data_IF_355348134747
#
_entry.id   IF_355348134747
#
_cell.length_a   1.000
_cell.length_b   1.000
_cell.length_c   1.000
_cell.angle_alpha   90.00
_cell.angle_beta   90.00
_cell.angle_gamma   90.00
#
_symmetry.space_group_name_H-M   'P 1'
#
loop_
_entity.id
_entity.type
_entity.pdbx_description
1 polymer ?
#
# COMPACT_ATOMS: atom_id res chain seq x y z
N UNK A 1 -16.25 -19.42 -9.87
CA UNK A 1 -17.18 -18.27 -10.12
C UNK A 1 -16.50 -17.30 -11.15
N UNK A 2 -17.33 -16.19 -12.11
CA UNK A 2 -16.16 -15.71 -13.11
C UNK A 2 -16.05 -14.31 -12.72
N UNK A 3 -15.01 -13.46 -12.95
CA UNK A 3 -15.01 -12.06 -12.52
C UNK A 3 -15.36 -11.18 -12.93
N UNK A 4 -16.21 -10.69 -12.59
CA UNK A 4 -16.84 -9.03 -13.66
C UNK A 4 -15.95 -8.30 -14.00
N UNK A 5 -16.36 -7.60 -14.66
CA UNK A 5 -15.57 -6.29 -15.11
C UNK A 5 -14.70 -5.42 -14.08
N UNK A 6 -15.74 -5.35 -13.28
CA UNK A 6 -15.14 -4.43 -11.51
C UNK A 6 -14.13 -5.16 -11.20
N UNK A 7 -14.63 -6.40 -10.73
CA UNK A 7 -13.44 -7.72 -10.08
C UNK A 7 -11.62 -7.03 -11.01
N UNK A 8 -12.05 -7.53 -12.58
CA UNK A 8 -11.05 -7.60 -12.84
C UNK A 8 -9.97 -5.98 -12.97
N UNK A 9 -10.86 -5.10 -12.81
CA UNK A 9 -10.39 -3.67 -13.07
C UNK A 9 -9.62 -3.37 -11.77
N UNK A 10 -10.40 -4.16 -10.76
CA UNK A 10 -9.90 -3.71 -9.12
C UNK A 10 -8.31 -4.84 -9.07
N UNK A 11 -8.85 -5.69 -9.44
CA UNK A 11 -7.49 -6.28 -9.13
C UNK A 11 -5.98 -6.09 -10.07
N UNK A 12 -6.49 -5.78 -11.27
CA UNK A 12 -5.60 -4.68 -12.01
C UNK A 12 -5.00 -3.53 -11.37
N UNK A 13 -6.04 -3.00 -10.78
CA UNK A 13 -5.49 -1.67 -10.02
C UNK A 13 -4.23 -2.24 -8.81
N UNK A 14 -4.67 -3.23 -7.92
CA UNK A 14 -3.77 -3.50 -6.76
C UNK A 14 -2.55 -4.14 -7.23
N UNK A 15 -2.70 -5.17 -8.66
CA UNK A 15 -1.52 -4.88 -9.66
C UNK A 15 -0.19 -4.05 -9.59
N UNK A 16 -1.37 -2.91 -10.21
CA UNK A 16 -0.46 -1.60 -11.22
C UNK A 16 0.08 -0.75 -9.49
N UNK A 17 -0.76 -0.50 -8.81
CA UNK A 17 -0.41 0.04 -7.05
C UNK A 17 1.29 -0.69 -6.74
N UNK A 18 1.31 -1.89 -6.84
CA UNK A 18 2.73 -2.80 -6.12
C UNK A 18 3.49 -2.82 -7.22
N UNK A 19 3.25 -2.59 -8.77
CA UNK A 19 4.49 -2.19 -9.65
C UNK A 19 5.25 -0.85 -9.22
N UNK A 20 3.97 0.24 -9.06
CA UNK A 20 4.53 1.53 -8.39
C UNK A 20 5.16 1.94 -7.13
N UNK A 21 4.69 0.97 -5.74
CA UNK A 21 5.36 0.73 -4.73
C UNK A 21 7.08 0.35 -5.20
N UNK A 22 7.01 -0.97 -5.82
CA UNK A 22 8.55 -1.51 -6.30
C UNK A 22 9.10 -0.10 -6.80
N UNK A 23 8.58 0.45 -8.28
CA UNK A 23 9.27 1.47 -8.40
C UNK A 23 10.15 2.61 -8.21
N UNK A 24 9.39 2.72 -7.04
CA UNK A 24 9.20 3.59 -5.86
C UNK A 24 10.20 3.16 -4.84
N UNK A 25 10.24 2.92 -4.12
CA UNK A 25 11.65 1.64 -3.45
C UNK A 25 12.87 1.66 -4.18
N UNK A 26 12.78 0.83 -5.22
CA UNK A 26 14.06 0.69 -6.04
C UNK A 26 14.82 1.86 -6.15
N UNK A 27 13.80 3.18 -6.49
CA UNK A 27 14.67 4.61 -6.91
C UNK A 27 15.22 4.83 -5.22
N UNK A 28 14.22 4.95 -4.16
CA UNK A 28 14.56 5.34 -2.70
C UNK A 28 15.81 4.70 -2.46
N UNK A 29 16.02 3.07 -2.41
CA UNK A 29 16.83 2.47 -2.23
C UNK A 29 18.63 2.93 -3.00
N UNK A 30 18.74 3.65 -3.67
CA UNK A 30 19.70 3.92 -4.77
C UNK A 30 20.46 5.19 -4.18
N UNK A 31 19.36 6.18 -3.71
CA UNK A 31 19.77 7.55 -3.15
C UNK A 31 20.27 7.33 -1.53
N UNK A 32 19.96 6.04 -1.26
CA UNK A 32 20.34 5.32 0.69
C UNK A 32 21.52 5.20 0.58
N UNK A 33 22.95 5.48 1.35
CA UNK A 33 23.35 5.24 1.89
C UNK A 33 23.32 3.56 2.56
N UNK A 34 24.68 3.06 2.14
CA UNK A 34 24.82 1.45 2.66
C UNK A 34 24.26 1.56 4.33
N UNK A 35 23.66 0.52 4.43
CA UNK A 35 22.93 0.26 6.28
C UNK A 35 21.51 -0.15 6.15
N UNK A 36 21.31 -0.60 7.72
CA UNK A 36 20.36 -0.89 7.84
C UNK A 36 18.73 -0.94 7.03
N UNK A 37 18.91 0.47 6.98
CA UNK A 37 17.62 0.77 6.40
C UNK A 37 17.35 1.13 5.20
N UNK A 38 18.64 1.14 4.14
CA UNK A 38 19.23 0.27 2.65
C UNK A 38 18.34 -0.79 2.83
N UNK A 39 19.01 -1.83 3.09
CA UNK A 39 18.30 -2.97 3.34
C UNK A 39 17.05 -2.76 3.87
N UNK A 40 16.29 -2.76 4.23
CA UNK A 40 14.54 -2.64 4.51
C UNK A 40 14.20 -2.36 3.24
N UNK A 41 14.60 -0.92 2.70
CA UNK A 41 14.10 -0.20 1.78
C UNK A 41 14.35 -1.05 0.72
N UNK A 42 14.93 -2.11 -0.27
CA UNK A 42 15.10 -3.40 -0.75
C UNK A 42 14.73 -4.33 -0.64
N UNK A 43 14.51 -4.62 0.37
CA UNK A 43 13.56 -5.56 0.98
C UNK A 43 12.24 -5.28 0.49
N UNK A 44 11.54 -4.10 0.96
CA UNK A 44 10.29 -3.53 1.00
C UNK A 44 10.51 -3.86 -1.02
N UNK A 45 11.25 -2.99 -1.73
CA UNK A 45 11.19 -3.09 -2.97
C UNK A 45 11.03 -4.33 -3.83
N UNK A 46 11.40 -5.60 -2.83
CA UNK A 46 11.56 -6.91 -3.42
C UNK A 46 10.12 -7.67 -3.25
N UNK A 47 9.89 -7.26 -2.24
CA UNK A 47 8.11 -7.53 -1.55
C UNK A 47 6.90 -7.16 -2.64
N UNK A 48 7.27 -6.17 -2.92
CA UNK A 48 6.30 -5.26 -3.66
C UNK A 48 6.28 -5.79 -5.37
N UNK A 49 7.70 -6.25 -5.97
CA UNK A 49 7.77 -6.93 -6.82
C UNK A 49 7.33 -7.91 -7.07
N UNK A 50 7.05 -8.80 -5.60
CA UNK A 50 6.65 -9.97 -5.84
C UNK A 50 5.06 -10.09 -5.45
N UNK A 51 4.43 -8.87 -4.74
CA UNK A 51 3.07 -8.98 -4.77
C UNK A 51 2.64 -8.54 -6.13
N UNK A 52 3.38 -7.69 -7.27
CA UNK A 52 3.04 -6.87 -8.50
C UNK A 52 2.44 -8.55 -9.37
N UNK A 53 3.03 -9.68 -9.01
CA UNK A 53 3.72 -10.79 -9.22
C UNK A 53 2.59 -11.80 -8.85
N UNK A 54 2.28 -11.96 -7.53
CA UNK A 54 1.08 -12.83 -7.12
C UNK A 54 -0.36 -11.85 -7.53
N UNK A 55 -0.34 -11.17 -8.06
CA UNK A 55 -1.72 -10.49 -8.37
C UNK A 55 -1.54 -10.89 -10.02
N UNK A 56 -0.90 -10.78 -10.89
CA UNK A 56 -0.39 -10.96 -11.94
C UNK A 56 -0.92 -12.71 -12.38
N UNK A 57 -0.86 -13.30 -11.41
CA UNK A 57 -0.94 -14.75 -11.46
C UNK A 57 -1.77 -14.90 -10.83
N UNK A 58 -2.44 -14.17 -10.22
CA UNK A 58 -4.28 -14.59 -9.48
C UNK A 58 -5.20 -14.28 -10.75
N UNK A 59 -5.05 -13.10 -12.08
CA UNK A 59 -5.67 -12.18 -13.01
C UNK A 59 -5.34 -13.30 -14.09
N UNK A 60 -4.13 -14.13 -14.32
CA UNK A 60 -4.39 -15.45 -15.14
C UNK A 60 -4.60 -16.59 -14.97
N UNK A 61 -4.33 -16.85 -13.52
CA UNK A 61 -5.15 -18.49 -12.82
C UNK A 61 -6.99 -17.85 -13.49
N UNK A 62 -7.73 -16.90 -13.20
CA UNK A 62 -8.82 -16.59 -13.24
C UNK A 62 -9.30 -16.55 -14.45
N UNK A 63 -8.37 -16.48 -15.56
CA UNK A 63 -8.30 -17.10 -17.04
C UNK A 63 -8.17 -15.90 -17.99
N UNK A 64 -8.25 -14.32 -17.17
CA UNK A 64 -8.02 -13.19 -17.75
C UNK A 64 -6.34 -12.55 -18.05
N UNK A 65 -6.66 -11.52 -18.83
CA UNK A 65 -5.61 -10.82 -19.22
C UNK A 65 -5.25 -9.64 -17.98
N UNK A 66 -4.20 -8.89 -17.16
CA UNK A 66 -4.19 -7.60 -16.56
C UNK A 66 -4.59 -6.41 -17.46
N UNK A 67 -5.48 -6.05 -16.80
CA UNK A 67 -6.12 -4.83 -17.93
C UNK A 67 -4.86 -3.70 -17.51
N UNK A 68 -4.45 -2.71 -18.88
CA UNK A 68 -3.36 -1.74 -18.47
C UNK A 68 -4.34 -0.51 -17.85
N UNK A 69 -4.06 -0.02 -16.89
CA UNK A 69 -5.13 1.42 -16.05
C UNK A 69 -4.18 2.41 -16.65
N UNK A 70 -4.81 3.51 -17.59
CA UNK A 70 -4.29 4.66 -17.91
C UNK A 70 -3.95 5.52 -16.52
N UNK A 71 -3.15 6.37 -16.64
CA UNK A 71 -2.70 7.13 -15.43
C UNK A 71 -3.77 8.09 -14.89
N UNK A 72 -3.78 7.61 -13.43
CA UNK A 72 -4.46 8.76 -12.78
C UNK A 72 -4.60 8.28 -11.03
N UNK A 73 -4.00 7.33 -10.50
CA UNK A 73 -4.06 7.43 -8.79
C UNK A 73 -2.90 7.84 -8.74
N UNK A 74 -1.55 7.28 -9.01
CA UNK A 74 0.13 8.01 -8.92
C UNK A 74 0.12 9.45 -9.13
N UNK A 75 -0.77 9.81 -9.95
CA UNK A 75 -0.38 11.30 -10.48
C UNK A 75 -1.56 12.04 -9.78
N UNK A 76 -2.30 11.34 -8.99
CA UNK A 76 -3.27 12.24 -8.20
C UNK A 76 -2.85 12.27 -6.92
N UNK A 77 -2.29 11.08 -6.26
CA UNK A 77 -1.65 10.94 -4.98
C UNK A 77 -0.22 12.13 -5.31
N UNK A 78 0.75 11.95 -5.94
CA UNK A 78 1.81 12.83 -6.30
C UNK A 78 1.12 14.40 -6.63
N UNK A 79 0.45 14.26 -6.62
CA UNK A 79 -0.37 16.31 -7.39
C UNK A 79 -1.39 16.48 -5.12
N UNK A 80 -1.60 15.59 -4.78
CA UNK A 80 -1.98 16.40 -4.10
C UNK A 80 -1.10 16.21 -2.51
N UNK A 81 -0.03 15.23 -2.35
CA UNK A 81 0.97 14.62 -1.35
C UNK A 81 1.51 15.72 -1.39
N UNK A 82 2.32 15.74 -2.84
CA UNK A 82 3.40 16.51 -3.03
C UNK A 82 4.75 15.50 -2.92
N UNK A 83 6.16 15.90 -3.43
CA UNK A 83 7.28 15.48 -3.88
C UNK A 83 7.59 15.07 -2.55
N UNK A 84 7.86 14.14 -1.48
CA UNK A 84 8.73 14.12 -0.40
C UNK A 84 9.97 14.87 -0.14
N UNK A 85 9.72 16.01 0.70
CA UNK A 85 11.49 17.06 0.35
C UNK A 85 12.88 16.19 1.44
N UNK A 86 12.57 15.22 2.47
CA UNK A 86 13.12 14.47 2.51
C UNK A 86 13.20 12.87 2.87
N UNK A 87 14.07 12.41 3.62
CA UNK A 87 13.87 10.70 3.85
C UNK A 87 12.78 10.73 5.02
N UNK A 88 13.10 11.69 5.87
CA UNK A 88 11.64 11.22 7.07
C UNK A 88 10.53 11.25 6.03
N UNK A 89 10.06 12.04 5.50
CA UNK A 89 8.58 12.44 4.92
C UNK A 89 8.28 11.33 3.99
N UNK A 90 9.48 10.43 2.79
CA UNK A 90 9.33 9.38 2.17
C UNK A 90 8.87 8.17 3.30
N UNK A 91 9.75 7.83 4.34
CA UNK A 91 9.28 7.13 5.25
C UNK A 91 7.33 7.35 5.66
N UNK A 92 7.30 8.83 6.21
CA UNK A 92 5.48 9.16 6.48
C UNK A 92 4.61 8.82 5.73
N UNK A 93 4.94 9.35 4.33
CA UNK A 93 4.24 8.80 2.98
C UNK A 93 3.54 6.95 3.21
N UNK A 94 5.09 6.31 3.06
CA UNK A 94 5.11 5.47 3.12
C UNK A 94 4.52 4.84 4.40
N UNK A 95 4.12 5.25 5.90
CA UNK A 95 3.60 4.16 7.04
C UNK A 95 2.15 4.68 6.58
N UNK A 96 1.90 5.94 6.04
CA UNK A 96 0.71 6.21 5.80
C UNK A 96 -0.04 5.32 4.52
N UNK A 97 0.57 4.93 3.46
CA UNK A 97 0.32 4.27 2.42
C UNK A 97 0.24 2.81 2.63
N UNK A 98 0.95 1.93 3.31
CA UNK A 98 0.70 0.61 4.12
C UNK A 98 -0.39 0.30 4.81
N UNK A 99 -0.60 1.75 5.56
CA UNK A 99 -2.14 1.26 6.78
C UNK A 99 -3.43 1.53 5.86
N UNK A 100 -3.24 2.31 4.55
CA UNK A 100 -4.39 2.36 3.30
C UNK A 100 -4.58 1.09 2.94
N UNK A 101 -3.21 0.59 2.31
CA UNK A 101 -3.32 -0.69 1.60
C UNK A 101 -3.91 -2.10 2.98
N UNK A 102 -3.41 -2.23 3.94
CA UNK A 102 -3.97 -3.10 4.82
C UNK A 102 -5.43 -2.74 4.96
N UNK A 103 -5.67 -2.20 5.16
CA UNK A 103 -7.55 -1.16 5.28
C UNK A 103 -7.94 -1.86 4.19
N UNK A 104 -7.48 -1.52 3.20
CA UNK A 104 -8.30 -2.01 1.64
C UNK A 104 -8.29 -3.50 1.82
N UNK A 105 -7.40 -4.16 2.30
CA UNK A 105 -7.32 -5.63 1.91
C UNK A 105 -8.39 -6.42 2.91
N UNK A 106 -8.22 -6.11 4.02
CA UNK A 106 -9.73 -6.01 4.80
C UNK A 106 -11.30 -6.28 4.57
N UNK A 107 -11.30 -5.11 4.06
CA UNK A 107 -12.35 -4.76 4.05
C UNK A 107 -12.61 -5.91 2.44
N UNK A 108 -11.60 -5.85 1.02
CA UNK A 108 -12.05 -6.63 0.59
C UNK A 108 -12.31 -8.85 0.88
N UNK A 109 -11.49 -8.45 1.93
CA UNK A 109 -11.43 -10.24 2.25
C UNK A 109 -13.03 -10.12 3.06
N UNK A 110 -13.59 -9.04 3.66
CA UNK A 110 -14.79 -8.97 4.38
C UNK A 110 -16.16 -9.20 3.27
N UNK A 111 -15.42 -8.55 2.02
CA UNK A 111 -16.97 -8.73 1.23
C UNK A 111 -17.25 -10.20 1.02
N UNK A 112 -18.53 -10.97 1.05
CA UNK A 112 -18.59 -12.25 1.49
C UNK A 112 -19.04 -13.17 0.31
N UNK A 113 -18.55 -12.15 -1.05
CA UNK A 113 -18.20 -13.17 -2.15
C UNK A 113 -17.19 -13.06 -2.60
N UNK A 114 -16.11 -12.90 -2.18
CA UNK A 114 -14.73 -12.92 -2.39
C UNK A 114 -13.96 -14.08 -3.05
N UNK A 115 -13.57 -13.77 -3.97
CA UNK A 115 -13.32 -15.64 -5.16
C UNK A 115 -11.74 -15.68 -4.50
N UNK A 116 -12.15 -17.36 -3.92
CA UNK A 116 -11.39 -18.28 -2.88
C UNK A 116 -9.46 -17.71 -3.34
N UNK A 117 -9.22 -17.51 -4.67
CA UNK A 117 -7.71 -17.50 -5.83
C UNK A 117 -7.86 -15.96 -5.00
N UNK A 118 -8.63 -14.84 -4.98
CA UNK A 118 -7.89 -13.50 -4.51
C UNK A 118 -7.84 -13.34 -3.14
N UNK A 119 -8.87 -14.24 -2.68
CA UNK A 119 -8.76 -14.26 -0.72
C UNK A 119 -7.41 -14.91 -0.57
N UNK A 120 -6.91 -15.55 -0.96
CA UNK A 120 -5.52 -16.45 -0.73
C UNK A 120 -4.55 -15.59 -1.20
N UNK A 121 -4.53 -14.50 -2.36
CA UNK A 121 -3.31 -13.79 -2.92
C UNK A 121 -3.74 -12.37 -1.71
N UNK A 122 -4.63 -12.34 -1.52
CA UNK A 122 -4.55 -11.52 -0.12
C UNK A 122 -4.21 -11.70 0.98
N UNK A 123 -4.54 -12.64 1.47
CA UNK A 123 -3.48 -13.60 2.85
C UNK A 123 -2.62 -13.74 2.48
N UNK A 124 -1.84 -14.15 1.68
CA UNK A 124 -0.62 -13.93 1.60
C UNK A 124 0.52 -12.34 1.33
N UNK A 125 0.19 -11.77 0.27
CA UNK A 125 0.33 -10.19 0.69
C UNK A 125 0.07 -9.83 1.87
N UNK A 126 -0.47 -9.89 2.69
CA UNK A 126 -0.82 -9.31 3.80
C UNK A 126 -0.19 -10.32 5.08
N UNK A 127 0.97 -11.30 4.83
CA UNK A 127 1.87 -11.87 5.96
C UNK A 127 3.28 -10.49 5.93
N UNK A 128 3.51 -9.82 4.38
CA UNK A 128 4.79 -9.30 4.09
C UNK A 128 4.30 -8.01 4.91
N UNK A 129 2.63 -7.45 4.76
CA UNK A 129 2.66 -6.10 5.14
C UNK A 129 2.80 -5.37 6.82
N UNK A 130 2.47 -6.87 7.14
CA UNK A 130 2.85 -6.38 8.62
C UNK A 130 4.23 -5.65 8.92
N UNK A 131 5.34 -6.57 8.33
CA UNK A 131 6.72 -5.95 8.26
C UNK A 131 6.76 -4.49 7.85
N UNK A 132 6.16 -4.77 6.81
CA UNK A 132 6.44 -2.95 5.88
C UNK A 132 5.81 -2.11 7.18
N UNK A 133 4.92 -1.89 7.41
CA UNK A 133 4.26 -1.46 8.40
C UNK A 133 4.81 -0.90 9.82
N UNK A 134 5.58 -1.98 10.11
CA UNK A 134 6.89 -2.13 11.27
C UNK A 134 7.95 -1.61 11.34
N UNK A 135 8.63 -1.69 9.76
CA UNK A 135 9.90 -1.28 9.70
C UNK A 135 9.78 0.27 9.28
N UNK A 136 9.15 0.67 8.99
CA UNK A 136 9.04 2.03 8.71
C UNK A 136 8.31 2.78 10.17
N UNK A 137 7.35 2.41 11.01
CA UNK A 137 7.37 2.99 12.19
C UNK A 137 8.68 3.60 13.04
N UNK A 138 9.47 2.23 12.97
CA UNK A 138 10.27 1.96 13.50
C UNK A 138 11.80 2.83 12.95
N UNK A 139 11.75 2.60 11.51
CA UNK A 139 12.54 3.64 11.14
C UNK A 139 12.30 5.38 11.28
N UNK A 140 10.97 5.84 11.29
CA UNK A 140 10.57 7.21 11.64
C UNK A 140 10.53 7.46 13.26
N UNK A 141 10.70 6.81 14.12
CA UNK A 141 10.69 6.91 16.01
C UNK A 141 12.79 6.89 15.85
N UNK A 142 13.31 6.30 15.05
CA UNK A 142 14.69 6.21 14.99
C UNK A 142 14.80 7.75 14.40
N UNK A 143 14.58 8.72 13.77
CA UNK A 143 14.46 9.75 12.82
C UNK A 143 14.30 10.71 13.64
N UNK A 144 13.09 10.54 14.62
CA UNK A 144 12.83 11.62 16.16
C UNK A 144 13.79 12.24 16.49
N UNK A 145 14.69 11.67 17.03
CA UNK A 145 16.24 12.52 17.37
C UNK A 145 16.65 13.28 16.44
N UNK A 146 16.15 13.55 15.39
CA UNK A 146 17.05 14.68 14.48
C UNK A 146 16.07 15.91 13.67
N UNK A 147 14.53 14.83 13.48
CA UNK A 147 14.00 16.10 12.97
C UNK A 147 12.78 16.08 13.74
N UNK A 148 12.74 16.01 14.98
CA UNK A 148 11.77 15.93 16.46
C UNK A 148 10.42 15.32 16.48
N UNK A 149 9.98 14.83 17.17
CA UNK A 149 8.72 13.80 16.70
C UNK A 149 7.18 14.90 16.67
N UNK A 150 7.19 16.32 16.97
CA UNK A 150 6.27 17.10 16.53
C UNK A 150 6.08 16.97 15.18
N UNK A 151 7.27 17.19 14.58
CA UNK A 151 7.52 17.26 12.82
C UNK A 151 6.86 16.06 12.27
N UNK A 152 7.28 15.11 12.54
CA UNK A 152 6.84 13.71 12.08
C UNK A 152 5.39 13.93 12.39
N UNK A 153 5.22 13.86 13.25
CA UNK A 153 3.41 13.77 13.79
C UNK A 153 2.86 14.77 12.53
N UNK A 154 2.99 15.67 12.39
CA UNK A 154 2.72 16.58 11.90
C UNK A 154 2.87 16.40 10.04
N UNK A 155 3.62 15.85 10.12
CA UNK A 155 4.09 15.42 8.55
C UNK A 155 2.83 13.75 8.50
N UNK A 156 2.97 13.17 9.09
CA UNK A 156 1.90 11.92 9.21
C UNK A 156 0.61 12.21 9.48
N UNK A 157 0.62 13.50 9.74
CA UNK A 157 -1.23 14.37 9.74
C UNK A 157 -1.43 14.60 8.73
N UNK A 158 -0.40 15.35 7.81
CA UNK A 158 -0.63 15.90 6.55
C UNK A 158 -0.95 15.08 5.53
N UNK A 159 0.07 14.07 5.57
CA UNK A 159 -0.20 12.63 4.50
C UNK A 159 -1.67 12.16 4.68
N UNK A 160 -1.99 11.59 6.19
CA UNK A 160 -2.89 11.16 5.85
C UNK A 160 -4.32 12.22 5.73
N UNK A 161 -4.53 13.37 5.70
CA UNK A 161 -5.38 14.30 5.02
C UNK A 161 -5.36 14.06 4.09
N UNK A 162 -4.26 14.20 3.29
CA UNK A 162 -4.17 14.23 1.84
C UNK A 162 -4.32 12.65 1.07
N UNK A 163 -4.33 11.22 1.88
CA UNK A 163 -4.31 10.23 1.39
C UNK A 163 -6.36 10.08 1.49
N UNK A 164 -6.86 10.52 2.42
CA UNK A 164 -7.89 10.53 2.85
C UNK A 164 -8.91 11.26 1.93
N UNK A 165 -8.46 12.08 1.56
CA UNK A 165 -9.19 13.36 0.00
C UNK A 165 -8.85 12.44 -1.20
N UNK A 166 -7.90 11.96 -1.56
CA UNK A 166 -7.85 11.47 -2.77
C UNK A 166 -8.18 10.20 -2.88
N UNK A 167 -8.52 9.44 -1.95
CA UNK A 167 -8.93 7.77 -1.51
C UNK A 167 -10.48 8.18 -1.97
N UNK A 168 -10.89 9.02 -1.36
CA UNK A 168 -12.67 9.56 -1.43
C UNK A 168 -12.41 10.01 -3.13
N UNK A 169 -11.76 10.70 -3.42
CA UNK A 169 -12.19 11.20 -5.26
C UNK A 169 -11.91 9.81 -5.54
N UNK A 170 -10.90 8.95 -5.26
CA UNK A 170 -10.95 7.45 -6.20
C UNK A 170 -12.11 6.63 -6.26
N UNK A 171 -12.34 6.71 -4.99
CA UNK A 171 -14.05 6.02 -4.58
C UNK A 171 -15.32 6.57 -4.93
N UNK A 172 -15.04 8.45 -5.22
CA UNK A 172 -16.35 8.72 -6.14
C UNK A 172 -15.87 8.46 -7.36
N UNK A 173 -15.13 8.62 -7.89
CA UNK A 173 -14.61 8.33 -9.69
C UNK A 173 -15.06 6.41 -10.07
N UNK A 174 -14.97 5.76 -9.21
CA UNK A 174 -14.84 4.44 -9.19
C UNK A 174 -16.22 3.67 -8.69
N UNK A 175 -17.03 4.74 -8.13
CA UNK A 175 -18.01 4.59 -7.03
C UNK A 175 -18.86 3.18 -7.32
N UNK A 176 -19.29 3.20 -8.64
CA UNK A 176 -19.98 1.64 -9.06
C UNK A 176 -19.09 0.48 -8.94
N UNK A 177 -17.60 0.83 -9.26
CA UNK A 177 -17.03 -0.68 -9.12
C UNK A 177 -16.19 -0.68 -8.03
N UNK A 178 -16.02 0.07 -7.03
CA UNK A 178 -15.78 -0.09 -5.59
C UNK A 178 -16.59 0.01 -4.26
N UNK A 179 -17.92 -0.03 -4.68
CA UNK A 179 -19.27 0.56 -3.57
C UNK A 179 -19.06 -0.23 -2.25
N UNK A 180 -18.64 -1.82 -2.78
CA UNK A 180 -18.23 -2.13 -1.48
C UNK A 180 -17.11 -1.59 -0.23
N UNK A 181 -16.35 -1.15 -0.65
CA UNK A 181 -15.14 -0.76 -0.38
C UNK A 181 -15.28 0.41 1.09
N UNK A 182 -16.31 1.25 0.42
CA UNK A 182 -17.00 2.48 0.75
C UNK A 182 -17.24 2.91 2.22
N UNK A 183 -17.18 1.84 2.74
CA UNK A 183 -17.34 1.70 4.61
C UNK A 183 -16.91 2.99 5.32
N UNK A 184 -17.19 3.13 6.59
CA UNK A 184 -16.76 3.62 7.52
C UNK A 184 -15.16 3.60 8.01
N UNK A 185 -14.08 4.03 8.10
CA UNK A 185 -12.70 3.59 8.43
C UNK A 185 -12.82 3.34 9.51
N UNK A 186 -12.41 2.13 10.11
CA UNK A 186 -11.86 1.81 11.07
C UNK A 186 -10.75 1.81 11.30
N UNK A 187 -10.75 2.10 12.89
CA UNK A 187 -9.51 2.20 13.49
C UNK A 187 -8.57 1.16 13.38
N UNK A 188 -7.50 1.82 12.72
CA UNK A 188 -6.21 0.79 12.89
C UNK A 188 -5.81 0.47 14.14
N UNK A 189 -6.59 -1.03 14.45
CA UNK A 189 -5.20 -1.47 15.26
C UNK A 189 -4.94 -2.51 15.27
N UNK A 190 -3.24 -1.76 16.07
CA UNK A 190 -1.87 -2.31 15.95
C UNK A 190 -2.67 -4.52 16.04
N UNK A 191 -1.69 -5.00 14.81
CA UNK A 191 -2.18 -6.30 15.14
C UNK A 191 -1.36 -6.76 16.41
N UNK A 192 -1.42 -7.82 17.22
CA UNK A 192 -1.06 -7.94 18.23
C UNK A 192 -0.11 -9.05 18.12
N UNK A 193 1.71 -8.22 17.74
CA UNK A 193 2.23 -8.81 17.87
C UNK A 193 3.06 -10.25 18.54
N UNK A 194 2.86 -11.18 17.81
CA UNK A 194 3.80 -12.51 17.93
C UNK A 194 5.33 -12.25 18.47
N UNK A 195 5.48 -12.18 20.06
CA UNK A 195 6.58 -12.04 20.46
C UNK A 195 7.49 -13.57 19.59
N UNK A 196 8.60 -13.04 18.95
CA UNK A 196 9.70 -14.12 18.36
C UNK A 196 8.82 -14.70 16.80
N UNK A 197 10.12 -14.49 15.76
CA UNK A 197 10.70 -15.30 15.11
C UNK A 197 11.77 -14.32 14.77
N UNK A 198 13.05 -14.55 14.49
CA UNK A 198 14.38 -14.80 14.37
C UNK A 198 14.70 -13.64 12.90
#
# INVERSE_FOLDING_TARGET
MTLSENDLWLLSYYRSSEINGALFFGRVARTLRGGPLQANVTHHFADEANHAKYWTRCIEDLGHPATKLSGSYQDQYLEAVGLPANLMEVMAVTQVFEKRVIAQYRRHLRAGDTHPRVRRTIETIMEDERWHVKYVRDALEEMAGRYGQEYIDSTLARFTAADEEVYAKTLAEYGERISFLGGPELPFEDPPFAEGTP
#
